data_IF_675970163679
#
_entry.id   IF_675970163679
#
_cell.length_a   1.000
_cell.length_b   1.000
_cell.length_c   1.000
_cell.angle_alpha   90.00
_cell.angle_beta   90.00
_cell.angle_gamma   90.00
#
_symmetry.space_group_name_H-M   'P 1'
#
loop_
_entity.id
_entity.type
_entity.pdbx_description
1 polymer ?
#
# COMPACT_ATOMS: atom_id res chain seq x y z
N UNK A 1 -29.46 26.08 -37.79
CA UNK A 1 -28.80 25.73 -36.68
C UNK A 1 -28.42 23.65 -35.99
N UNK A 2 -26.85 23.70 -36.23
CA UNK A 2 -27.06 22.07 -36.15
C UNK A 2 -26.74 21.94 -35.07
N UNK A 3 -26.98 21.04 -34.68
CA UNK A 3 -27.13 19.90 -32.93
C UNK A 3 -25.91 19.18 -33.09
N UNK A 4 -24.94 19.76 -32.15
CA UNK A 4 -23.49 19.46 -32.15
C UNK A 4 -23.94 17.86 -30.75
N UNK A 5 -23.79 16.97 -31.27
CA UNK A 5 -24.24 15.85 -30.66
C UNK A 5 -22.45 15.77 -29.83
N UNK A 6 -22.75 16.08 -28.54
CA UNK A 6 -21.64 15.35 -27.73
C UNK A 6 -21.19 13.77 -27.51
N UNK A 7 -19.79 13.57 -27.77
CA UNK A 7 -19.45 11.71 -27.90
C UNK A 7 -20.00 11.63 -26.41
N UNK A 8 -20.41 10.45 -26.36
CA UNK A 8 -20.35 9.45 -25.33
C UNK A 8 -19.06 9.43 -24.51
N UNK A 9 -18.73 9.40 -23.06
CA UNK A 9 -17.41 8.61 -22.53
C UNK A 9 -17.53 7.19 -22.93
N UNK A 10 -16.74 6.72 -23.52
CA UNK A 10 -16.47 4.96 -22.94
C UNK A 10 -15.45 5.05 -22.26
N UNK A 11 -15.88 4.39 -20.94
CA UNK A 11 -15.67 2.90 -21.05
C UNK A 11 -14.52 3.12 -19.87
N UNK A 12 -13.97 3.40 -18.89
CA UNK A 12 -13.29 2.52 -17.70
C UNK A 12 -13.39 1.40 -17.39
N UNK A 13 -14.04 0.28 -18.07
CA UNK A 13 -14.05 -0.68 -18.02
C UNK A 13 -13.76 -1.53 -18.48
N UNK A 14 -13.11 -1.79 -19.41
CA UNK A 14 -11.81 -2.23 -20.26
C UNK A 14 -10.78 -3.05 -19.45
N UNK A 15 -10.23 -2.61 -18.63
CA UNK A 15 -9.19 -2.66 -17.92
C UNK A 15 -9.40 -4.35 -16.67
N UNK A 16 -10.79 -4.66 -16.68
CA UNK A 16 -11.00 -5.41 -15.77
C UNK A 16 -11.12 -6.75 -16.39
N UNK A 17 -10.70 -6.99 -17.59
CA UNK A 17 -10.72 -8.89 -17.96
C UNK A 17 -9.55 -9.17 -18.05
N UNK A 18 -8.41 -8.85 -17.66
CA UNK A 18 -7.06 -9.92 -17.72
C UNK A 18 -6.64 -9.84 -17.17
N UNK A 19 -7.61 -10.12 -15.26
CA UNK A 19 -7.03 -10.97 -13.88
C UNK A 19 -7.84 -11.44 -13.78
N UNK A 20 -8.83 -13.02 -14.56
CA UNK A 20 -9.51 -13.98 -13.91
C UNK A 20 -8.98 -15.30 -14.39
N UNK A 21 -7.77 -15.64 -14.83
CA UNK A 21 -7.26 -16.64 -15.41
C UNK A 21 -6.27 -17.44 -15.20
N UNK A 22 -5.97 -17.18 -13.73
CA UNK A 22 -5.51 -18.00 -12.97
C UNK A 22 -5.61 -18.50 -10.97
N UNK A 23 -6.74 -18.82 -10.72
CA UNK A 23 -6.99 -19.83 -9.77
C UNK A 23 -8.16 -20.55 -9.75
N UNK A 24 -7.91 -21.45 -10.45
CA UNK A 24 -8.94 -22.84 -10.21
C UNK A 24 -8.12 -23.82 -9.40
N UNK A 25 -8.62 -24.12 -7.89
CA UNK A 25 -8.22 -25.05 -7.00
C UNK A 25 -7.51 -24.93 -5.47
N UNK A 26 -8.82 -24.70 -4.78
CA UNK A 26 -8.58 -24.91 -3.38
C UNK A 26 -10.01 -24.82 -3.02
N UNK A 27 -10.02 -26.07 -3.01
CA UNK A 27 -11.30 -27.10 -2.23
C UNK A 27 -10.88 -27.13 -0.75
N UNK A 28 -11.54 -26.19 0.27
CA UNK A 28 -11.69 -26.36 1.91
C UNK A 28 -12.99 -26.67 1.97
N UNK A 29 -12.84 -28.07 2.75
CA UNK A 29 -14.08 -28.54 3.36
C UNK A 29 -14.82 -27.86 4.58
N UNK A 30 -15.81 -27.16 4.40
CA UNK A 30 -16.40 -27.43 6.48
C UNK A 30 -17.11 -28.24 6.82
N UNK A 31 -16.15 -28.47 7.95
CA UNK A 31 -16.65 -29.51 8.75
C UNK A 31 -17.24 -28.71 9.79
N UNK A 32 -19.09 -28.68 9.96
CA UNK A 32 -19.81 -28.47 10.43
C UNK A 32 -19.67 -29.50 11.90
N UNK A 33 -19.36 -29.55 13.13
CA UNK A 33 -19.72 -30.00 14.01
C UNK A 33 -20.77 -29.55 15.59
N UNK A 34 -21.71 -29.72 15.09
CA UNK A 34 -22.81 -29.36 16.16
C UNK A 34 -22.59 -30.37 17.23
N UNK A 35 -22.28 -30.28 18.56
CA UNK A 35 -22.50 -30.78 20.01
C UNK A 35 -22.66 -29.98 21.39
N UNK A 36 -24.38 -30.34 21.59
CA UNK A 36 -25.10 -29.61 22.61
C UNK A 36 -24.67 -30.90 23.58
N UNK A 37 -24.45 -31.34 24.91
CA UNK A 37 -24.80 -31.76 25.80
C UNK A 37 -24.21 -31.17 27.54
N UNK A 38 -25.26 -30.51 28.19
CA UNK A 38 -25.82 -30.65 29.48
C UNK A 38 -25.60 -30.74 30.70
N UNK A 39 -25.17 -30.18 31.65
CA UNK A 39 -25.08 -30.34 33.54
C UNK A 39 -25.25 -31.62 33.78
N UNK A 40 -24.26 -31.88 34.94
CA UNK A 40 -25.15 -32.33 36.32
C UNK A 40 -23.61 -31.84 37.45
N UNK A 41 -24.64 -31.46 38.42
CA UNK A 41 -23.79 -30.76 39.75
C UNK A 41 -22.91 -31.53 40.29
N UNK A 42 -21.84 -31.67 41.45
CA UNK A 42 -22.21 -31.91 43.04
C UNK A 42 -20.69 -31.91 43.36
N UNK A 43 -20.82 -30.54 44.17
CA UNK A 43 -20.09 -30.81 45.99
C UNK A 43 -18.69 -30.71 45.88
N UNK A 44 -17.75 -29.80 46.27
CA UNK A 44 -16.86 -29.36 47.44
C UNK A 44 -15.96 -30.67 47.66
N UNK A 45 -15.00 -30.10 47.71
CA UNK A 45 -13.42 -30.06 48.76
C UNK A 45 -12.33 -29.00 49.00
N UNK A 46 -12.41 -28.42 49.43
CA UNK A 46 -11.34 -27.59 49.91
C UNK A 46 -10.18 -28.13 49.95
N UNK A 47 -9.11 -28.11 48.77
CA UNK A 47 -7.25 -27.87 49.22
C UNK A 47 -6.81 -27.13 48.23
N UNK A 48 -6.42 -25.64 48.83
CA UNK A 48 -5.19 -24.97 48.80
C UNK A 48 -3.99 -25.53 48.43
N UNK A 49 -3.94 -25.75 47.18
CA UNK A 49 -2.50 -25.49 46.32
C UNK A 49 -2.24 -24.48 45.73
N UNK A 50 -1.15 -23.38 46.16
CA UNK A 50 -0.55 -22.59 45.05
C UNK A 50 0.35 -23.23 44.05
N UNK A 51 -0.68 -23.85 43.02
CA UNK A 51 0.25 -24.00 41.72
C UNK A 51 0.28 -22.84 40.80
N UNK A 52 1.93 -22.35 40.96
CA UNK A 52 2.50 -21.34 39.78
C UNK A 52 1.54 -21.59 38.81
N UNK A 53 1.01 -20.80 38.31
CA UNK A 53 0.32 -20.93 36.78
C UNK A 53 1.27 -20.03 35.78
N UNK A 54 2.09 -21.22 35.78
CA UNK A 54 2.92 -21.14 34.35
C UNK A 54 1.98 -20.03 33.64
N UNK A 55 1.82 -18.93 33.17
CA UNK A 55 1.16 -18.63 32.14
C UNK A 55 1.82 -19.25 31.01
N UNK A 56 0.82 -19.89 30.62
CA UNK A 56 1.47 -20.28 28.63
C UNK A 56 1.54 -18.92 28.01
N UNK A 57 2.31 -17.97 27.99
CA UNK A 57 3.03 -17.34 26.60
C UNK A 57 2.73 -17.87 25.45
N UNK A 58 1.39 -17.88 24.75
CA UNK A 58 0.72 -18.08 23.45
C UNK A 58 1.73 -16.97 22.88
N UNK A 59 2.89 -16.96 22.82
CA UNK A 59 4.56 -16.47 21.54
C UNK A 59 3.27 -16.97 20.51
N UNK A 60 2.40 -16.45 19.60
CA UNK A 60 2.23 -16.01 18.49
C UNK A 60 3.68 -15.97 17.66
N UNK A 61 4.39 -16.85 17.10
CA UNK A 61 5.74 -16.74 16.83
C UNK A 61 5.83 -15.68 16.20
N UNK A 62 6.12 -13.99 16.01
CA UNK A 62 6.10 -13.28 14.87
C UNK A 62 6.36 -13.80 13.70
N UNK A 63 5.93 -13.85 12.63
CA UNK A 63 6.64 -14.10 11.75
C UNK A 63 7.77 -13.36 11.20
N UNK A 64 8.56 -14.12 10.79
CA UNK A 64 10.00 -12.88 10.64
C UNK A 64 9.45 -12.58 9.46
N UNK A 65 10.08 -10.88 9.19
CA UNK A 65 9.58 -10.21 7.79
C UNK A 65 10.38 -10.53 6.62
N UNK A 66 9.44 -11.46 5.53
CA UNK A 66 10.40 -12.09 4.62
C UNK A 66 11.16 -10.95 3.50
N UNK A 67 10.54 -9.71 3.79
CA UNK A 67 11.52 -8.86 3.08
C UNK A 67 12.94 -8.30 3.75
N UNK A 68 13.44 -9.17 5.15
CA UNK A 68 14.84 -8.38 6.00
C UNK A 68 15.67 -9.42 4.68
N UNK A 69 16.73 -9.21 4.61
CA UNK A 69 17.93 -9.06 3.61
C UNK A 69 17.40 -8.95 2.03
N UNK A 70 16.01 -9.11 1.78
CA UNK A 70 15.91 -8.32 0.40
C UNK A 70 16.17 -7.30 -0.32
N UNK A 71 15.85 -6.05 0.54
CA UNK A 71 15.77 -4.61 1.30
C UNK A 71 17.34 -4.19 0.80
N UNK A 72 17.54 -3.52 -0.08
CA UNK A 72 18.88 -2.49 -0.17
C UNK A 72 18.67 -1.30 -0.45
N UNK A 73 19.72 -0.21 0.19
CA UNK A 73 19.60 0.75 0.11
C UNK A 73 20.25 1.72 -1.16
N UNK A 74 19.68 2.26 -1.81
CA UNK A 74 20.15 2.85 -3.41
C UNK A 74 20.13 4.75 -3.40
N UNK A 75 20.29 5.48 -4.32
CA UNK A 75 20.18 6.74 -4.18
C UNK A 75 19.49 6.88 -5.83
N UNK A 76 18.74 7.84 -5.69
CA UNK A 76 17.86 8.32 -6.42
C UNK A 76 18.17 9.65 -7.22
N UNK A 77 18.30 10.25 -8.12
CA UNK A 77 18.45 11.63 -8.39
C UNK A 77 17.25 12.46 -7.96
N UNK A 78 17.38 13.46 -8.07
CA UNK A 78 15.79 13.98 -7.36
C UNK A 78 15.14 14.96 -8.89
N UNK A 79 15.85 14.98 -10.26
CA UNK A 79 15.29 14.85 -11.16
C UNK A 79 14.27 16.40 -11.12
N UNK A 80 14.65 17.60 -10.70
CA UNK A 80 14.11 18.67 -10.28
C UNK A 80 12.34 18.49 -9.36
N UNK A 81 12.66 17.39 -8.64
CA UNK A 81 11.37 17.55 -7.49
C UNK A 81 11.54 18.77 -6.44
N UNK A 82 10.63 19.52 -6.37
CA UNK A 82 10.38 20.67 -5.31
C UNK A 82 10.99 19.96 -4.30
N UNK A 83 11.58 21.05 -3.36
CA UNK A 83 11.99 21.06 -2.37
C UNK A 83 11.03 20.84 -1.24
N UNK A 84 9.67 20.96 -1.21
CA UNK A 84 8.73 20.55 -0.80
C UNK A 84 8.59 18.87 -0.67
N UNK A 85 8.86 18.30 -1.89
CA UNK A 85 8.81 16.68 -2.27
C UNK A 85 9.98 15.98 -1.31
N UNK A 86 11.13 17.18 -1.56
CA UNK A 86 12.51 16.22 -0.94
C UNK A 86 12.37 15.97 0.60
N UNK A 87 11.29 17.24 1.26
CA UNK A 87 11.64 17.29 2.27
C UNK A 87 10.31 16.68 3.14
N UNK A 88 9.02 16.50 2.21
CA UNK A 88 8.30 15.63 2.67
C UNK A 88 8.84 14.19 2.70
N UNK A 89 9.31 13.62 1.93
CA UNK A 89 9.99 12.20 1.69
C UNK A 89 10.77 12.17 2.54
N UNK A 90 11.84 12.83 3.17
CA UNK A 90 12.91 12.56 4.61
C UNK A 90 11.70 12.86 5.66
N UNK A 91 10.98 13.65 5.94
CA UNK A 91 10.17 13.59 6.71
C UNK A 91 9.47 12.40 7.29
N UNK A 92 8.79 11.51 6.12
CA UNK A 92 8.18 10.24 6.10
C UNK A 92 9.04 9.34 6.78
N UNK A 93 9.82 9.36 5.39
CA UNK A 93 11.02 8.08 5.70
C UNK A 93 12.26 8.14 5.86
N UNK A 94 12.77 8.82 6.85
CA UNK A 94 13.77 9.30 7.35
C UNK A 94 14.63 9.17 6.69
N UNK A 95 14.56 9.28 5.40
CA UNK A 95 15.63 9.42 4.26
C UNK A 95 16.78 10.29 4.19
N UNK A 96 17.61 10.17 3.77
CA UNK A 96 19.11 11.45 3.33
C UNK A 96 18.78 12.21 2.17
N UNK A 97 18.69 12.96 2.08
CA UNK A 97 19.03 13.67 0.63
C UNK A 97 20.80 14.29 0.71
N UNK A 98 21.29 14.25 -0.33
CA UNK A 98 22.87 15.31 -0.57
C UNK A 98 22.16 16.42 -1.25
N UNK A 99 22.14 17.64 -1.01
CA UNK A 99 22.07 18.56 -2.15
C UNK A 99 23.27 18.85 -3.04
N UNK A 100 24.40 18.42 -2.76
CA UNK A 100 25.61 18.69 -3.54
C UNK A 100 25.26 17.77 -4.82
N UNK A 101 25.04 16.32 -4.43
CA UNK A 101 24.77 15.66 -5.82
C UNK A 101 23.42 15.22 -6.15
N UNK A 102 22.65 16.02 -5.64
CA UNK A 102 21.18 16.19 -5.81
C UNK A 102 20.30 14.71 -5.70
N UNK A 103 21.30 13.84 -5.12
CA UNK A 103 21.30 12.42 -4.68
C UNK A 103 19.67 12.42 -3.18
N UNK A 104 18.68 11.21 -3.79
CA UNK A 104 18.32 10.87 -2.18
C UNK A 104 17.82 9.40 -1.82
N UNK A 105 18.00 9.42 -0.79
CA UNK A 105 18.09 7.83 -0.85
C UNK A 105 16.43 7.05 -0.87
N UNK A 106 16.88 5.62 -1.46
CA UNK A 106 15.78 5.60 -1.42
C UNK A 106 16.23 3.39 -1.04
N UNK A 107 15.33 2.50 -1.51
CA UNK A 107 14.97 1.53 -0.45
C UNK A 107 14.59 0.42 -1.80
N UNK A 108 15.29 -0.42 -2.28
CA UNK A 108 14.86 -1.68 -3.11
C UNK A 108 14.49 -2.53 -2.77
N UNK A 109 13.48 -3.19 -3.41
CA UNK A 109 13.12 -4.46 -3.33
C UNK A 109 12.31 -5.10 -4.57
N UNK A 110 12.86 -6.18 -5.11
CA UNK A 110 12.74 -7.28 -6.22
C UNK A 110 12.51 -5.94 -7.38
N UNK A 111 13.81 -5.07 -8.03
CA UNK A 111 13.58 -4.18 -8.31
C UNK A 111 12.90 -2.89 -8.50
N UNK A 112 12.04 -2.66 -7.27
CA UNK A 112 10.99 -1.72 -7.09
C UNK A 112 11.43 -1.01 -5.89
N UNK A 113 11.41 0.30 -6.40
CA UNK A 113 11.88 1.68 -5.68
C UNK A 113 10.67 1.93 -4.42
N UNK A 114 11.25 1.83 -3.50
CA UNK A 114 10.42 3.01 -2.04
C UNK A 114 11.04 3.93 -1.03
N UNK A 115 10.19 4.94 -1.10
CA UNK A 115 11.05 5.95 -0.04
C UNK A 115 11.95 5.42 1.00
N UNK A 116 11.06 4.78 1.92
CA UNK A 116 11.63 4.44 3.23
C UNK A 116 11.18 2.59 3.29
N UNK A 117 12.34 2.39 3.94
CA UNK A 117 12.22 1.02 4.39
C UNK A 117 12.12 0.83 6.11
N UNK A 118 11.30 0.25 7.45
CA UNK A 118 11.32 -0.14 8.53
C UNK A 118 11.38 -1.72 8.59
N UNK A 119 12.47 -1.57 8.46
CA UNK A 119 12.71 -3.80 8.95
C UNK A 119 11.91 -4.05 10.19
N UNK A 120 11.75 -2.99 11.23
CA UNK A 120 10.83 -3.59 12.47
C UNK A 120 9.75 -3.72 12.29
N UNK A 121 9.11 -2.78 11.53
CA UNK A 121 7.43 -3.07 11.48
C UNK A 121 7.22 -3.93 10.20
N UNK A 122 8.47 -4.20 9.30
CA UNK A 122 8.09 -4.57 7.98
C UNK A 122 7.37 -4.31 6.90
N UNK A 123 7.81 -2.58 6.98
CA UNK A 123 6.83 -1.66 6.38
C UNK A 123 7.64 -1.12 5.39
N UNK A 124 7.43 -0.90 4.76
CA UNK A 124 7.78 0.36 3.22
C UNK A 124 6.46 1.34 3.13
N UNK A 125 7.55 2.39 2.76
CA UNK A 125 6.98 3.74 3.14
C UNK A 125 7.20 4.24 1.54
N UNK A 126 5.86 5.54 1.17
CA UNK A 126 6.02 6.02 0.35
C UNK A 126 5.29 7.58 0.54
N UNK A 127 5.97 8.42 0.03
CA UNK A 127 5.70 10.31 0.64
C UNK A 127 5.50 10.91 -1.09
N UNK A 128 4.22 11.34 -0.89
CA UNK A 128 3.54 12.37 -1.92
C UNK A 128 3.26 13.68 -1.36
N UNK A 129 4.04 14.90 -1.81
CA UNK A 129 3.77 15.42 -1.36
C UNK A 129 3.30 16.56 -2.99
N UNK A 130 2.40 17.73 -2.92
CA UNK A 130 2.05 18.89 -3.63
C UNK A 130 1.20 17.75 -4.81
N UNK A 131 0.69 16.97 -4.83
CA UNK A 131 -0.07 16.39 -5.65
C UNK A 131 -1.67 16.89 -5.98
N UNK A 132 -2.06 17.68 -5.21
CA UNK A 132 -3.77 18.50 -5.29
C UNK A 132 -3.30 19.44 -6.47
N UNK A 133 -2.67 20.11 -6.65
CA UNK A 133 -2.65 20.55 -8.24
C UNK A 133 -3.05 20.18 -8.93
N UNK A 134 -2.45 18.66 -9.27
CA UNK A 134 -3.36 17.76 -10.64
C UNK A 134 -4.46 17.65 -10.50
N UNK A 135 -4.96 17.68 -9.46
CA UNK A 135 -7.08 17.87 -9.29
C UNK A 135 -7.80 19.44 -9.39
N UNK A 136 -9.22 19.11 -9.58
CA UNK A 136 -9.41 20.09 -9.91
C UNK A 136 -11.08 19.73 -9.16
N UNK A 137 -11.76 20.10 -8.18
CA UNK A 137 -13.29 19.61 -7.98
C UNK A 137 -13.02 18.66 -7.16
N UNK A 138 -11.70 17.66 -6.81
CA UNK A 138 -11.30 16.52 -6.44
C UNK A 138 -11.15 15.29 -7.83
N UNK A 139 -11.62 15.52 -9.09
CA UNK A 139 -11.24 15.06 -9.98
C UNK A 139 -9.72 15.52 -10.36
N UNK A 140 -9.04 14.02 -11.24
CA UNK A 140 -8.06 14.50 -11.88
C UNK A 140 -8.29 15.39 -12.72
N UNK A 141 -7.81 16.14 -12.77
CA UNK A 141 -7.16 17.59 -14.09
C UNK A 141 -6.64 16.57 -15.64
N UNK A 142 -7.19 17.38 -16.75
CA UNK A 142 -7.25 16.68 -17.94
C UNK A 142 -5.85 16.27 -18.44
N UNK A 143 -4.72 17.44 -18.12
CA UNK A 143 -3.50 17.21 -18.54
C UNK A 143 -2.87 16.03 -17.52
N UNK A 144 -3.49 15.98 -16.54
CA UNK A 144 -2.58 14.69 -15.72
C UNK A 144 -3.33 13.55 -15.83
N UNK A 145 -4.64 12.97 -16.71
CA UNK A 145 -5.35 12.07 -16.97
C UNK A 145 -4.92 11.81 -18.42
N UNK A 146 -4.55 12.48 -19.33
CA UNK A 146 -4.50 12.33 -20.51
C UNK A 146 -3.16 12.66 -21.38
N UNK A 147 -2.54 13.79 -20.73
CA UNK A 147 -1.22 14.13 -21.21
C UNK A 147 -0.17 13.36 -21.62
N UNK A 148 0.48 12.88 -22.59
CA UNK A 148 1.54 11.74 -22.63
C UNK A 148 2.49 12.87 -23.59
N UNK A 149 4.34 13.06 -23.02
CA UNK A 149 5.06 13.50 -23.80
C UNK A 149 5.29 12.48 -24.89
N UNK A 150 5.08 11.42 -25.26
CA UNK A 150 5.31 10.57 -26.35
C UNK A 150 4.25 10.03 -25.85
N UNK A 151 3.80 9.22 -27.29
CA UNK A 151 2.39 7.80 -27.32
C UNK A 151 2.67 6.91 -26.37
N UNK A 152 3.95 6.35 -26.17
CA UNK A 152 4.46 4.74 -25.08
C UNK A 152 4.39 4.92 -24.13
N UNK A 153 4.57 6.79 -23.66
CA UNK A 153 4.67 7.27 -21.95
C UNK A 153 3.80 6.93 -21.09
N UNK A 154 3.80 6.49 -20.30
CA UNK A 154 2.53 6.84 -19.33
C UNK A 154 2.04 8.03 -19.04
N UNK A 155 0.72 8.80 -18.54
CA UNK A 155 0.29 9.76 -17.77
C UNK A 155 0.69 9.94 -16.70
N UNK A 156 0.55 10.72 -15.84
CA UNK A 156 0.56 11.42 -14.56
C UNK A 156 0.07 10.47 -13.61
N UNK A 157 -1.54 10.04 -14.25
CA UNK A 157 -2.67 9.07 -13.21
C UNK A 157 -1.84 7.62 -13.37
N UNK A 158 -1.81 7.53 -14.88
CA UNK A 158 -1.38 5.56 -14.62
C UNK A 158 0.33 5.63 -14.35
N UNK A 159 1.16 6.46 -14.25
CA UNK A 159 2.26 6.50 -13.43
C UNK A 159 2.82 6.26 -12.26
N UNK A 160 1.27 7.07 -11.48
CA UNK A 160 0.78 6.78 -9.65
C UNK A 160 0.33 5.46 -9.63
N UNK A 161 -0.71 5.02 -10.18
CA UNK A 161 -1.77 3.54 -10.54
C UNK A 161 -0.07 2.88 -10.78
N UNK A 162 0.35 2.55 -11.66
CA UNK A 162 1.69 1.46 -11.95
C UNK A 162 2.72 1.64 -10.78
N UNK A 163 2.99 2.56 -9.98
CA UNK A 163 4.06 2.62 -8.63
C UNK A 163 3.40 1.86 -7.93
N UNK A 164 1.54 2.27 -7.57
CA UNK A 164 1.40 1.42 -6.52
C UNK A 164 1.16 -0.24 -6.88
N UNK A 165 0.91 -0.35 -8.05
CA UNK A 165 0.97 -1.82 -8.29
C UNK A 165 2.22 -2.32 -8.26
N UNK A 166 3.01 -2.04 -9.06
CA UNK A 166 4.22 -2.69 -8.68
C UNK A 166 4.76 -2.84 -6.98
N UNK A 167 4.75 -2.08 -6.39
CA UNK A 167 4.56 -1.71 -4.58
C UNK A 167 3.93 -3.19 -4.14
N UNK A 168 2.69 -2.84 -4.88
CA UNK A 168 1.35 -3.97 -4.14
C UNK A 168 1.96 -5.55 -4.58
N UNK A 169 2.69 -5.53 -5.54
CA UNK A 169 2.95 -7.15 -6.45
C UNK A 169 3.92 -7.65 -5.47
N UNK A 170 5.12 -6.22 -4.91
CA UNK A 170 6.36 -6.63 -4.29
C UNK A 170 6.27 -7.15 -2.80
N UNK A 171 5.19 -6.65 -2.43
CA UNK A 171 4.34 -7.27 -0.74
C UNK A 171 3.46 -8.19 -0.97
N UNK A 172 2.77 -8.50 -2.25
CA UNK A 172 1.82 -9.41 -2.49
C UNK A 172 3.13 -11.14 -2.59
N UNK A 173 3.82 -10.74 -3.45
CA UNK A 173 5.00 -11.88 -3.55
C UNK A 173 5.46 -11.86 -1.64
N UNK A 174 5.57 -11.44 -1.21
CA UNK A 174 6.26 -11.65 -0.11
C UNK A 174 5.09 -11.75 1.27
N UNK A 175 4.13 -12.95 0.57
CA UNK A 175 3.19 -13.27 1.69
C UNK A 175 2.36 -12.28 2.12
N UNK A 176 2.03 -10.99 1.28
CA UNK A 176 1.21 -9.97 2.06
C UNK A 176 1.62 -9.94 3.51
N UNK A 177 2.79 -10.46 3.77
CA UNK A 177 3.39 -9.35 4.95
C UNK A 177 3.87 -8.28 4.80
N UNK A 178 4.63 -8.08 4.69
CA UNK A 178 4.94 -6.66 4.26
C UNK A 178 3.73 -5.68 3.85
N UNK A 179 3.95 -4.07 4.33
CA UNK A 179 2.90 -2.99 3.65
C UNK A 179 3.50 -2.20 3.08
N UNK A 180 3.04 -1.68 2.18
CA UNK A 180 3.51 -0.22 2.02
C UNK A 180 2.41 0.97 2.51
N UNK A 181 2.78 1.75 2.96
CA UNK A 181 2.14 2.92 3.48
C UNK A 181 2.20 4.00 2.79
N UNK A 182 1.52 4.55 2.22
CA UNK A 182 1.52 5.80 1.00
C UNK A 182 0.79 7.01 2.15
N UNK A 183 1.67 7.93 2.43
CA UNK A 183 1.52 8.75 3.19
C UNK A 183 1.70 10.44 1.97
N UNK A 184 0.13 10.81 2.10
CA UNK A 184 -0.20 12.41 0.78
C UNK A 184 -0.06 13.61 2.06
N UNK A 185 0.88 14.22 1.67
CA UNK A 185 0.83 15.90 2.06
C UNK A 185 -0.52 16.58 2.17
N UNK A 186 -1.69 15.90 1.36
CA UNK A 186 -2.44 17.17 1.08
C UNK A 186 -3.75 16.20 0.80
N UNK A 187 -4.66 16.64 1.31
CA UNK A 187 -5.91 15.70 1.74
C UNK A 187 -6.96 15.28 -0.20
N UNK A 188 -6.97 16.27 -1.15
CA UNK A 188 -7.30 15.89 -2.29
C UNK A 188 -7.33 14.34 -3.02
N UNK A 189 -5.68 14.87 -3.04
CA UNK A 189 -5.10 13.74 -3.74
C UNK A 189 -4.93 12.43 -3.16
N UNK A 190 -4.94 12.32 -1.24
CA UNK A 190 -5.26 11.18 -0.63
C UNK A 190 -6.52 10.58 -0.60
N UNK A 191 -7.74 11.54 -0.81
CA UNK A 191 -9.10 10.54 -0.75
C UNK A 191 -9.41 10.15 -2.52
N UNK A 192 -8.45 10.95 -3.42
CA UNK A 192 -8.66 10.20 -4.84
C UNK A 192 -8.00 9.17 -4.70
N UNK A 193 -6.66 8.59 -4.48
CA UNK A 193 -5.98 7.52 -4.28
C UNK A 193 -6.01 6.45 -3.40
N UNK A 194 -7.18 6.99 -2.15
CA UNK A 194 -7.41 6.00 -1.51
C UNK A 194 -8.42 5.32 -2.07
N UNK A 195 -9.88 6.06 -2.75
CA UNK A 195 -10.72 5.35 -3.66
C UNK A 195 -10.20 4.39 -4.73
N UNK A 196 -8.83 5.02 -5.73
CA UNK A 196 -8.29 4.00 -6.97
C UNK A 196 -7.80 3.11 -6.23
N UNK A 197 -6.95 3.04 -5.38
CA UNK A 197 -6.38 1.89 -4.73
C UNK A 197 -7.02 0.96 -4.20
N UNK A 198 -8.13 1.07 -3.58
CA UNK A 198 -8.92 0.76 -3.04
C UNK A 198 -9.77 -0.35 -4.38
N UNK A 199 -10.31 0.43 -5.69
CA UNK A 199 -10.83 -0.23 -6.73
C UNK A 199 -10.02 -0.38 -7.88
N UNK A 200 -8.31 -0.82 -7.41
CA UNK A 200 -7.85 -1.50 -7.81
C UNK A 200 -7.55 -2.89 -7.48
N UNK A 201 -8.30 -3.21 -6.18
CA UNK A 201 -7.47 -4.28 -4.76
C UNK A 201 -6.52 -4.37 -4.50
N UNK A 202 -5.43 -3.23 -4.33
CA UNK A 202 -4.42 -3.13 -4.25
C UNK A 202 -4.22 -3.48 -2.52
N UNK A 203 -4.65 -4.91 -1.88
CA UNK A 203 -4.38 -5.02 -0.34
C UNK A 203 -3.76 -4.95 0.35
N UNK A 204 -2.60 -4.46 0.27
CA UNK A 204 -1.02 -4.23 0.51
C UNK A 204 -0.88 -2.71 0.45
N UNK A 205 -1.38 -1.90 -0.22
CA UNK A 205 -0.83 -0.38 -0.02
C UNK A 205 -2.49 0.01 0.91
N UNK A 206 -1.71 0.53 1.89
CA UNK A 206 -2.43 1.33 3.10
C UNK A 206 -2.06 3.21 2.65
N UNK A 207 -3.18 3.83 2.59
CA UNK A 207 -3.42 5.17 2.81
C UNK A 207 -3.32 6.29 4.21
N UNK A 208 -2.52 7.11 4.06
CA UNK A 208 -2.68 8.53 5.41
C UNK A 208 -2.56 9.60 4.40
N UNK A 209 -3.14 10.58 5.07
CA UNK A 209 -3.00 11.84 5.06
C UNK A 209 -2.22 12.47 6.15
N UNK A 210 -1.07 12.76 6.23
CA UNK A 210 -0.27 13.30 6.95
C UNK A 210 0.38 14.45 7.17
N UNK A 211 0.43 15.09 7.43
CA UNK A 211 0.55 16.96 7.72
C UNK A 211 2.17 17.04 8.07
N UNK A 212 2.99 17.74 7.53
CA UNK A 212 4.16 17.89 7.58
C UNK A 212 4.12 19.40 8.84
N UNK A 213 4.98 19.38 9.97
CA UNK A 213 4.80 20.36 11.01
C UNK A 213 5.14 21.67 10.52
#
# INVERSE_FOLDING_TARGET
MPFILAPAVPALVAAAEYALTALAGIVIGVGVGVGIEEATKDKEEDKTKTETGTIASSRTKCEECPAIDQVMVDWEKTNGRSDLAISYQAFIAKTIFNPVTEMIEVWVCSNVSFDGWQSYNCLFLEAKANYDQFFEDGEPKWFFEHFRKKPSDKTGLESMISQARRQNVVCTSLSSIPKSHWHFLQPVSYTYFTGAFSSFGFTNIITFNTLMP
#
